data_IF_213181448822
#
_entry.id   IF_213181448822
#
_cell.length_a   1.000
_cell.length_b   1.000
_cell.length_c   1.000
_cell.angle_alpha   90.00
_cell.angle_beta   90.00
_cell.angle_gamma   90.00
#
_symmetry.space_group_name_H-M   'P 1'
#
loop_
_entity.id
_entity.type
_entity.pdbx_description
1 polymer ?
#
# COMPACT_ATOMS: atom_id res chain seq x y z
N UNK A 1 -11.13 -37.30 -22.12
CA UNK A 1 -10.35 -36.53 -20.35
C UNK A 1 -8.88 -35.71 -20.62
N UNK A 2 -9.18 -34.72 -20.49
CA UNK A 2 -8.02 -33.92 -21.05
C UNK A 2 -7.73 -33.06 -20.28
N UNK A 3 -6.24 -33.52 -19.79
CA UNK A 3 -5.35 -32.64 -18.65
C UNK A 3 -4.80 -31.90 -19.38
N UNK A 4 -4.81 -30.59 -19.39
CA UNK A 4 -3.85 -29.54 -19.58
C UNK A 4 -3.45 -28.82 -18.38
N UNK A 5 -2.80 -28.88 -17.40
CA UNK A 5 -1.88 -28.01 -16.85
C UNK A 5 -1.33 -26.63 -17.48
N UNK A 6 -1.90 -26.05 -17.05
CA UNK A 6 -1.93 -24.75 -17.91
C UNK A 6 -0.94 -24.10 -16.32
N UNK A 7 0.47 -23.73 -17.04
CA UNK A 7 1.60 -22.49 -16.99
C UNK A 7 1.81 -22.67 -15.12
N UNK A 8 3.10 -23.33 -14.81
CA UNK A 8 3.91 -22.91 -13.69
C UNK A 8 4.54 -21.36 -13.92
N UNK A 9 4.00 -20.85 -13.78
CA UNK A 9 4.72 -18.85 -13.97
C UNK A 9 5.92 -19.07 -12.43
N UNK A 10 6.93 -19.64 -13.61
CA UNK A 10 8.56 -19.58 -12.43
C UNK A 10 8.65 -17.88 -13.03
N UNK A 11 8.23 -17.30 -11.67
CA UNK A 11 9.31 -15.84 -11.90
C UNK A 11 10.64 -16.13 -11.05
N UNK A 12 11.52 -16.04 -11.45
CA UNK A 12 13.05 -16.23 -11.06
C UNK A 12 13.20 -15.00 -9.69
N UNK A 13 13.16 -15.17 -8.62
CA UNK A 13 13.91 -13.83 -8.03
C UNK A 13 15.16 -14.09 -7.70
N UNK A 14 15.46 -13.55 -8.40
CA UNK A 14 17.71 -13.44 -8.68
C UNK A 14 17.63 -12.62 -7.58
N UNK A 15 17.68 -13.16 -6.00
CA UNK A 15 18.37 -12.25 -5.37
C UNK A 15 19.68 -12.11 -5.64
N UNK A 16 20.49 -11.11 -5.64
CA UNK A 16 22.65 -10.63 -6.20
C UNK A 16 22.70 -10.41 -5.12
N UNK A 17 23.65 -11.37 -4.09
CA UNK A 17 24.00 -11.33 -2.96
C UNK A 17 25.13 -9.95 -3.31
N UNK A 18 24.93 -9.20 -3.09
CA UNK A 18 26.30 -8.11 -2.90
C UNK A 18 25.94 -6.87 -1.56
N UNK A 19 27.28 -7.34 -0.80
CA UNK A 19 27.56 -6.50 0.77
C UNK A 19 26.37 -5.98 1.21
N UNK A 20 26.17 -6.62 2.28
CA UNK A 20 25.39 -5.68 2.90
C UNK A 20 26.39 -4.72 3.77
N UNK A 21 26.84 -4.09 3.64
CA UNK A 21 27.49 -2.73 4.38
C UNK A 21 26.24 -2.52 5.48
N UNK A 22 26.95 -3.41 6.82
CA UNK A 22 25.87 -3.06 8.47
C UNK A 22 25.82 -1.23 8.58
N UNK A 23 25.47 -0.28 7.81
CA UNK A 23 24.82 0.85 8.14
C UNK A 23 23.90 0.48 8.87
N UNK A 24 23.66 0.61 10.29
CA UNK A 24 21.78 0.98 10.92
C UNK A 24 21.78 1.73 10.15
N UNK A 25 20.87 1.28 8.85
CA UNK A 25 19.55 2.44 7.77
C UNK A 25 18.03 1.64 8.09
N UNK A 26 17.67 3.02 8.17
CA UNK A 26 15.84 2.60 8.76
C UNK A 26 15.64 2.38 7.46
N UNK A 27 15.12 0.87 7.64
CA UNK A 27 14.52 0.07 6.59
C UNK A 27 13.30 1.24 6.04
N UNK A 28 13.48 1.23 4.49
CA UNK A 28 12.09 1.24 3.73
C UNK A 28 11.77 0.35 2.66
N UNK A 29 10.70 -0.42 2.63
CA UNK A 29 9.88 -0.64 2.07
C UNK A 29 9.08 -0.46 1.09
N UNK A 30 8.75 -0.28 -0.54
CA UNK A 30 7.69 0.32 -0.94
C UNK A 30 7.36 -0.71 -1.48
N UNK A 31 6.22 -1.16 -1.67
CA UNK A 31 5.46 -2.23 -2.84
C UNK A 31 4.20 -1.55 -2.99
N UNK A 32 4.28 -1.57 -4.64
CA UNK A 32 3.29 -1.05 -5.69
C UNK A 32 2.66 -2.38 -6.77
N UNK A 33 1.52 -2.57 -6.66
CA UNK A 33 0.59 -3.04 -7.17
C UNK A 33 -0.54 -2.50 -8.20
N UNK A 34 -0.56 -2.97 -9.81
CA UNK A 34 -1.29 -2.16 -10.26
C UNK A 34 -2.14 -3.87 -10.89
N UNK A 35 -3.39 -4.16 -10.50
CA UNK A 35 -4.42 -5.14 -11.19
C UNK A 35 -5.62 -4.27 -12.35
N UNK A 36 -6.56 -5.20 -12.75
CA UNK A 36 -7.56 -4.56 -13.66
C UNK A 36 -8.43 -5.60 -12.77
N UNK A 37 -9.49 -4.86 -12.23
CA UNK A 37 -10.56 -5.85 -11.53
C UNK A 37 -11.69 -6.64 -12.98
N UNK A 38 -12.40 -7.34 -12.48
CA UNK A 38 -13.18 -8.59 -13.26
C UNK A 38 -14.45 -7.51 -14.01
N UNK A 39 -14.04 -6.25 -13.92
CA UNK A 39 -15.05 -5.32 -14.06
C UNK A 39 -14.37 -4.75 -15.37
N UNK A 40 -12.95 -4.35 -15.50
CA UNK A 40 -12.43 -3.78 -16.30
C UNK A 40 -11.62 -2.49 -15.66
N UNK A 41 -12.25 -2.41 -14.55
CA UNK A 41 -11.89 -1.20 -13.17
C UNK A 41 -10.26 -0.61 -13.26
N UNK A 42 -10.04 -0.15 -13.52
CA UNK A 42 -8.07 0.39 -12.29
C UNK A 42 -8.14 0.22 -10.86
N UNK A 43 -7.03 -0.74 -10.74
CA UNK A 43 -6.61 -0.93 -8.88
C UNK A 43 -5.59 -0.88 -8.70
N UNK A 44 -4.72 0.18 -8.16
CA UNK A 44 -3.67 0.55 -7.95
C UNK A 44 -3.43 0.25 -6.12
N UNK A 45 -2.49 -0.05 -5.78
CA UNK A 45 -2.24 -0.66 -4.47
C UNK A 45 -0.53 0.06 -4.12
N UNK A 46 -0.25 1.08 -3.36
CA UNK A 46 0.71 1.26 -3.15
C UNK A 46 1.08 1.03 -1.40
N UNK A 47 1.86 0.56 -0.75
CA UNK A 47 2.15 -0.01 0.31
C UNK A 47 3.43 0.89 0.72
N UNK A 48 3.64 1.46 1.52
CA UNK A 48 4.79 2.07 1.92
C UNK A 48 5.29 1.83 3.74
N UNK A 49 6.33 0.69 4.29
CA UNK A 49 6.58 0.79 5.44
C UNK A 49 8.04 1.35 5.71
N UNK A 50 8.31 2.32 6.54
CA UNK A 50 9.79 2.67 7.06
C UNK A 50 9.65 2.59 8.54
N UNK A 51 11.04 2.46 8.80
CA UNK A 51 11.56 2.44 10.22
C UNK A 51 12.41 3.33 10.32
N UNK A 52 12.20 4.46 11.15
CA UNK A 52 13.60 5.10 11.26
C UNK A 52 14.92 5.05 12.23
N UNK A 53 15.95 5.49 12.64
CA UNK A 53 17.13 5.07 13.42
C UNK A 53 16.73 4.88 14.51
N UNK A 54 15.57 5.74 15.12
CA UNK A 54 15.14 5.63 16.48
C UNK A 54 14.43 4.15 16.80
N UNK A 55 13.90 3.34 15.81
CA UNK A 55 12.80 2.56 15.86
C UNK A 55 11.51 2.79 15.17
N UNK A 56 10.50 3.99 15.56
CA UNK A 56 9.67 4.23 15.13
C UNK A 56 9.18 3.79 13.17
N UNK A 57 8.17 3.33 13.53
CA UNK A 57 7.86 2.38 12.38
C UNK A 57 6.51 3.36 11.80
N UNK A 58 6.38 3.77 10.65
CA UNK A 58 5.81 4.39 9.86
C UNK A 58 5.26 3.97 8.65
N UNK A 59 3.75 2.84 8.40
CA UNK A 59 3.26 2.49 7.59
C UNK A 59 2.00 2.78 6.94
N UNK A 60 2.40 3.20 5.47
CA UNK A 60 1.14 4.20 4.87
C UNK A 60 0.94 3.15 3.56
N UNK A 61 -0.75 2.75 3.27
CA UNK A 61 -0.78 2.21 2.06
C UNK A 61 -2.07 3.21 1.85
N UNK A 62 -2.14 3.46 0.52
CA UNK A 62 -2.54 4.16 -0.49
C UNK A 62 -3.49 2.95 -1.51
N UNK A 63 -5.06 3.10 -1.49
CA UNK A 63 -5.69 2.27 -2.86
C UNK A 63 -6.42 3.73 -3.64
N UNK A 64 -6.20 3.28 -5.06
CA UNK A 64 -7.04 4.53 -5.68
C UNK A 64 -7.85 3.01 -6.60
N UNK A 65 -9.14 2.96 -6.38
CA UNK A 65 -10.18 2.15 -7.75
C UNK A 65 -10.12 3.59 -8.79
N UNK A 66 -9.96 2.78 -10.06
CA UNK A 66 -10.93 3.90 -11.05
C UNK A 66 -11.84 3.06 -12.03
N UNK A 67 -13.40 3.50 -11.92
CA UNK A 67 -13.89 3.24 -12.90
C UNK A 67 -14.21 3.81 -14.55
N UNK A 68 -15.08 2.57 -15.17
CA UNK A 68 -14.83 3.13 -16.27
C UNK A 68 -15.16 4.54 -16.97
N UNK A 69 -16.11 4.93 -16.16
CA UNK A 69 -16.70 6.22 -16.18
C UNK A 69 -15.66 7.39 -15.71
N UNK A 70 -14.90 7.06 -15.24
CA UNK A 70 -13.64 8.06 -14.39
C UNK A 70 -13.84 8.15 -13.15
N UNK A 71 -14.93 7.86 -12.14
CA UNK A 71 -14.99 7.90 -11.03
C UNK A 71 -13.96 7.21 -10.11
N UNK A 72 -13.42 7.88 -9.49
CA UNK A 72 -12.50 7.55 -8.20
C UNK A 72 -12.42 7.47 -6.92
N UNK A 73 -12.12 5.90 -6.44
CA UNK A 73 -12.11 5.95 -5.15
C UNK A 73 -11.21 5.95 -4.36
N UNK A 74 -10.12 7.07 -3.32
CA UNK A 74 -8.99 6.97 -2.92
C UNK A 74 -9.04 6.57 -1.54
N UNK A 75 -8.31 5.75 -0.87
CA UNK A 75 -8.44 5.29 0.74
C UNK A 75 -6.61 4.81 0.98
N UNK A 76 -6.49 6.29 1.56
CA UNK A 76 -5.29 6.34 1.93
C UNK A 76 -5.49 6.15 4.11
N UNK A 77 -4.25 5.11 4.42
CA UNK A 77 -4.09 4.63 5.54
C UNK A 77 -2.77 4.61 6.20
N UNK A 78 -2.63 5.94 7.14
CA UNK A 78 -1.49 5.78 7.71
C UNK A 78 -1.26 5.75 9.50
N UNK A 79 -0.55 4.22 9.28
CA UNK A 79 -0.41 4.46 11.00
C UNK A 79 1.15 4.82 11.18
N UNK A 80 1.40 5.77 12.59
CA UNK A 80 2.64 5.97 13.17
C UNK A 80 2.76 5.05 14.64
N UNK A 81 3.81 4.64 15.04
CA UNK A 81 4.03 3.71 16.03
C UNK A 81 5.53 4.22 16.81
N UNK A 82 5.26 5.27 17.41
CA UNK A 82 6.62 5.90 18.00
C UNK A 82 6.55 5.40 19.51
N UNK A 83 8.02 4.24 18.83
CA UNK A 83 8.27 3.56 20.23
C UNK A 83 8.10 2.44 20.69
N UNK A 84 6.70 2.14 20.02
CA UNK A 84 6.22 1.34 20.83
C UNK A 84 4.75 1.76 21.88
N UNK A 85 4.96 2.88 21.77
CA UNK A 85 3.98 3.30 23.29
C UNK A 85 2.70 3.60 23.03
N UNK A 86 2.62 3.67 21.71
CA UNK A 86 1.17 3.89 21.11
C UNK A 86 1.63 3.84 19.76
N UNK A 87 -0.15 4.00 19.44
CA UNK A 87 -0.26 3.81 17.81
C UNK A 87 -1.21 4.95 17.12
N UNK A 88 -0.96 5.88 16.48
CA UNK A 88 -1.85 7.22 15.77
C UNK A 88 -2.00 5.95 14.04
N UNK A 89 -3.20 5.92 14.24
CA UNK A 89 -3.77 5.55 12.53
C UNK A 89 -4.69 6.62 11.84
N UNK A 90 -4.36 7.17 11.18
CA UNK A 90 -5.00 8.36 9.95
C UNK A 90 -5.78 7.21 9.09
N UNK A 91 -7.27 7.10 8.73
CA UNK A 91 -7.63 6.77 7.37
C UNK A 91 -8.02 8.07 7.23
N UNK A 92 -8.19 7.74 5.44
CA UNK A 92 -8.57 9.17 4.76
C UNK A 92 -9.48 8.44 3.44
N UNK A 93 -10.72 8.73 3.23
CA UNK A 93 -11.58 8.02 1.42
C UNK A 93 -11.87 8.95 1.17
N UNK A 94 -11.83 9.44 -0.31
CA UNK A 94 -12.10 10.69 -0.90
C UNK A 94 -12.71 9.56 -2.60
N UNK A 95 -14.10 10.18 -2.41
CA UNK A 95 -14.61 9.62 -3.80
C UNK A 95 -14.63 10.99 -4.62
N UNK A 96 -13.84 10.87 -5.91
CA UNK A 96 -14.14 11.86 -7.14
C UNK A 96 -15.02 11.29 -8.05
N UNK A 97 -16.09 12.08 -8.72
CA UNK A 97 -16.75 11.64 -9.54
C UNK A 97 -15.51 11.97 -11.04
N UNK A 98 -16.73 11.86 -12.25
CA UNK A 98 -16.18 11.49 -13.78
C UNK A 98 -15.88 13.87 -13.63
N UNK A 99 -16.81 14.51 -13.23
CA UNK A 99 -16.82 15.66 -13.29
C UNK A 99 -16.12 16.12 -12.21
N UNK A 100 -15.48 15.68 -11.35
CA UNK A 100 -13.86 16.58 -10.63
C UNK A 100 -14.70 16.53 -9.20
N UNK A 101 -16.17 16.64 -9.01
CA UNK A 101 -16.49 16.94 -7.24
C UNK A 101 -16.13 15.88 -6.43
N UNK A 102 -15.61 16.04 -5.42
CA UNK A 102 -14.87 15.48 -4.17
C UNK A 102 -15.94 15.38 -2.86
N UNK A 103 -16.04 13.99 -2.38
CA UNK A 103 -16.37 13.83 -0.91
C UNK A 103 -15.29 12.77 0.12
N UNK A 104 -14.32 13.72 0.62
CA UNK A 104 -13.51 13.34 1.75
C UNK A 104 -14.44 12.58 2.89
N UNK A 105 -13.87 11.73 3.65
CA UNK A 105 -14.31 11.36 5.17
C UNK A 105 -12.51 11.34 5.66
N UNK A 106 -12.14 11.47 6.83
CA UNK A 106 -11.12 10.91 7.43
C UNK A 106 -11.62 10.52 9.10
N UNK A 107 -10.67 9.52 9.35
CA UNK A 107 -11.02 9.19 11.08
C UNK A 107 -9.30 9.34 11.52
N UNK A 108 -9.45 9.69 12.69
CA UNK A 108 -7.80 9.71 13.31
C UNK A 108 -8.54 8.72 14.69
N UNK A 109 -7.61 7.50 14.59
CA UNK A 109 -7.40 6.81 15.67
C UNK A 109 -6.43 6.78 16.81
N UNK A 110 -6.52 7.01 18.09
CA UNK A 110 -5.35 7.17 18.49
C UNK A 110 -5.41 5.99 19.47
N UNK A 111 -4.48 5.05 19.81
CA UNK A 111 -4.53 3.97 20.88
C UNK A 111 -2.71 3.80 21.57
N UNK A 112 -3.54 4.10 22.76
CA UNK A 112 -2.34 3.60 23.78
C UNK A 112 -2.08 2.44 24.35
N UNK A 113 -1.07 1.68 24.88
CA UNK A 113 -0.81 0.54 25.46
C UNK A 113 -1.10 0.87 27.19
#
# INVERSE_FOLDING_TARGET
MFKNTVMAALSALAISAAAISTASAGSMTKQQSTTIDEFGNRVSKVRVVRTDDFGNRVAGVKIVKTDAFGNRIIKTRTTVDPDGLGKVTKVRVTKIDAFGDRISKSKVVFSAF
#
